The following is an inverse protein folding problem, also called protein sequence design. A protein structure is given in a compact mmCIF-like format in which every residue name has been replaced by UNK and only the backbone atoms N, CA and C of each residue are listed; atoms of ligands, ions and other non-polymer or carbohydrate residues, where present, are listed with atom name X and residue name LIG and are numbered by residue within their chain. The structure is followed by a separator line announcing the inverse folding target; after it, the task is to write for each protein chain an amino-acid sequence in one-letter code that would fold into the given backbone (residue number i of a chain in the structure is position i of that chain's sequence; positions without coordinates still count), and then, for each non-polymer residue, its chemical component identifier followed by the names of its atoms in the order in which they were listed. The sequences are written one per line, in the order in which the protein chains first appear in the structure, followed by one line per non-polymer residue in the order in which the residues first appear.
data_IF_397262439077
#
_entry.id   IF_397262439077
#
_cell.length_a   1.000
_cell.length_b   1.000
_cell.length_c   1.000
_cell.angle_alpha   90.00
_cell.angle_beta   90.00
_cell.angle_gamma   90.00
#
_symmetry.space_group_name_H-M   'P 1'
#
loop_
_entity.id
_entity.type
_entity.pdbx_description
1 polymer ?
#
# COMPACT_ATOMS: atom_id res chain seq x y z
N UNK A 1 -9.71 -9.54 -12.00
CA UNK A 1 -8.80 -9.17 -10.99
C UNK A 1 -8.52 -8.69 -9.32
N UNK A 2 -8.18 -9.13 -8.36
CA UNK A 2 -8.50 -8.52 -7.30
C UNK A 2 -7.02 -7.52 -7.29
N UNK A 3 -7.54 -6.91 -6.33
CA UNK A 3 -6.82 -5.40 -6.03
C UNK A 3 -6.21 -5.21 -4.69
N UNK A 4 -5.06 -5.04 -4.35
CA UNK A 4 -4.65 -5.19 -2.62
C UNK A 4 -4.08 -3.83 -2.69
N UNK A 5 -5.22 -2.44 -2.28
CA UNK A 5 -4.14 -1.33 -2.38
C UNK A 5 -3.21 -1.27 -0.75
N UNK A 6 -1.92 -1.23 -0.59
CA UNK A 6 -1.36 -1.27 0.10
C UNK A 6 -1.21 0.19 1.33
N UNK A 7 -1.50 0.25 2.10
CA UNK A 7 -1.52 1.58 3.28
C UNK A 7 -1.31 1.74 3.95
N UNK A 8 0.04 2.20 5.04
CA UNK A 8 0.56 2.21 6.39
C UNK A 8 -0.66 3.11 7.17
N UNK A 9 -0.73 2.62 8.03
CA UNK A 9 -1.98 2.82 8.84
C UNK A 9 -1.66 4.08 9.87
N UNK A 10 -1.38 5.47 9.33
CA UNK A 10 -1.22 6.69 8.91
C UNK A 10 -2.48 7.73 9.37
N UNK A 11 -2.70 8.87 9.55
CA UNK A 11 -3.77 9.44 10.01
C UNK A 11 -4.98 9.49 8.36
N UNK A 12 -4.38 9.90 7.10
CA UNK A 12 -5.00 10.58 6.04
C UNK A 12 -5.25 8.90 5.59
N UNK A 13 -4.47 7.95 5.65
CA UNK A 13 -4.96 6.64 4.68
C UNK A 13 -6.00 5.82 6.28
N UNK A 14 -6.32 6.35 7.00
CA UNK A 14 -6.85 5.48 8.56
C UNK A 14 -8.16 6.19 7.82
N UNK A 15 -8.11 7.91 7.41
CA UNK A 15 -9.17 8.80 6.88
C UNK A 15 -10.18 8.38 5.86
N UNK A 16 -9.46 7.31 4.66
CA UNK A 16 -10.15 6.57 3.60
C UNK A 16 -10.63 5.64 4.03
N UNK A 17 -10.31 4.91 5.23
CA UNK A 17 -11.37 4.23 5.39
C UNK A 17 -12.16 4.49 6.26
N UNK A 18 -12.63 5.56 6.57
CA UNK A 18 -13.56 5.82 7.82
C UNK A 18 -14.90 6.48 6.31
N UNK A 19 -13.81 7.91 5.40
CA UNK A 19 -15.06 8.78 4.96
C UNK A 19 -15.31 8.28 3.45
N UNK A 20 -14.22 6.77 3.31
CA UNK A 20 -14.46 7.00 1.47
C UNK A 20 -14.56 5.23 1.60
N UNK A 21 -15.44 4.37 2.18
CA UNK A 21 -15.39 2.96 3.05
C UNK A 21 -15.94 2.38 1.23
N UNK A 22 -16.78 2.89 0.25
CA UNK A 22 -17.40 2.46 -0.79
C UNK A 22 -16.28 2.27 -1.96
N UNK A 23 -15.35 3.04 -1.61
CA UNK A 23 -14.26 2.36 -2.70
C UNK A 23 -13.36 0.97 -2.66
N UNK A 24 -13.94 0.23 -1.30
CA UNK A 24 -13.56 -0.81 -1.01
C UNK A 24 -14.50 -1.75 -1.52
N UNK A 25 -14.26 -3.32 -1.08
CA UNK A 25 -15.27 -4.56 -1.36
C UNK A 25 -15.22 -4.54 -3.00
N UNK A 26 -15.68 -5.68 -2.50
CA UNK A 26 -15.86 -6.54 -4.29
C UNK A 26 -14.33 -6.95 -4.53
N UNK A 27 -14.08 -6.50 -5.36
CA UNK A 27 -12.52 -6.83 -6.12
C UNK A 27 -11.48 -6.34 -5.20
N UNK A 28 -11.82 -5.27 -4.43
CA UNK A 28 -10.71 -4.23 -3.51
C UNK A 28 -10.79 -4.38 -2.19
N UNK A 29 -9.47 -4.83 -1.49
CA UNK A 29 -9.53 -5.18 -0.14
C UNK A 29 -8.03 -4.95 0.16
N UNK A 30 -7.71 -3.83 1.12
CA UNK A 30 -6.52 -3.03 1.49
C UNK A 30 -6.00 -3.70 2.29
N UNK A 31 -4.48 -4.34 1.90
CA UNK A 31 -3.36 -4.47 2.77
C UNK A 31 -3.25 -3.03 3.56
N UNK A 32 -3.33 -3.66 5.08
CA UNK A 32 -3.16 -2.32 5.76
C UNK A 32 -1.60 -2.87 7.07
N UNK A 33 -0.57 -1.79 6.26
CA UNK A 33 0.86 -2.31 6.85
C UNK A 33 0.73 -1.04 9.03
N UNK A 34 0.28 -2.09 9.48
CA UNK A 34 0.17 -1.64 10.83
C UNK A 34 2.03 -1.34 11.45
N UNK A 35 2.21 0.51 11.17
CA UNK A 35 3.35 0.63 11.54
C UNK A 35 3.00 1.76 13.16
N UNK A 36 1.96 1.77 13.43
CA UNK A 36 1.71 2.52 14.56
C UNK A 36 0.59 2.21 15.45
N UNK A 37 0.43 2.69 16.45
CA UNK A 37 -0.87 2.49 17.64
C UNK A 37 -1.83 3.46 18.00
N UNK A 38 -1.56 4.05 17.26
CA UNK A 38 -2.27 5.79 17.11
C UNK A 38 -3.30 5.92 15.79
N UNK A 39 -4.48 5.86 16.39
CA UNK A 39 -5.76 6.67 15.32
C UNK A 39 -5.86 7.85 15.62
N UNK A 40 -5.82 8.89 14.82
CA UNK A 40 -6.34 10.42 14.86
C UNK A 40 -5.46 10.89 16.17
N UNK A 41 -5.34 10.77 17.76
CA UNK A 41 -4.30 10.66 18.55
C UNK A 41 -4.59 9.77 19.89
N UNK A 42 -5.66 9.15 19.48
CA UNK A 42 -5.58 8.02 20.52
C UNK A 42 -4.35 6.87 20.75
N UNK A 43 -4.01 6.29 21.87
CA UNK A 43 -3.23 5.12 21.57
C UNK A 43 -4.44 4.11 21.55
N UNK A 44 -4.25 3.31 20.87
CA UNK A 44 -5.23 1.90 21.08
C UNK A 44 -4.18 0.78 20.83
N UNK A 45 -4.90 -0.36 21.56
CA UNK A 45 -4.22 -2.04 21.64
C UNK A 45 -4.73 -2.07 20.45
N UNK A 46 -4.01 -3.29 20.13
CA UNK A 46 -4.05 -4.13 18.80
C UNK A 46 -5.35 -4.45 18.61
N UNK A 47 -6.29 -4.83 19.82
CA UNK A 47 -7.59 -5.11 19.46
C UNK A 47 -8.71 -4.01 18.92
N UNK A 48 -8.18 -2.74 19.91
CA UNK A 48 -9.32 -1.74 19.45
C UNK A 48 -8.62 -1.31 17.93
N UNK A 49 -7.10 -1.66 17.58
CA UNK A 49 -7.19 -1.18 16.22
C UNK A 49 -7.73 -2.35 15.15
N UNK A 50 -8.37 -3.37 14.99
CA UNK A 50 -8.49 -4.39 14.80
C UNK A 50 -10.35 -4.21 14.66
N UNK A 51 -10.67 -3.75 15.60
CA UNK A 51 -12.44 -3.31 16.25
C UNK A 51 -12.56 -1.80 14.85
N UNK A 52 -11.53 -0.66 15.10
CA UNK A 52 -11.66 -0.11 14.56
C UNK A 52 -11.75 -0.11 12.78
N UNK A 53 -11.66 -1.18 12.50
CA UNK A 53 -11.19 -1.31 10.73
C UNK A 53 -12.55 -2.78 10.22
N UNK A 54 -12.97 -3.47 11.31
CA UNK A 54 -13.90 -4.07 11.58
C UNK A 54 -15.16 -3.39 11.25
N UNK A 55 -15.49 -2.20 12.24
CA UNK A 55 -16.32 -0.87 12.07
C UNK A 55 -16.60 -0.09 10.76
N UNK A 56 -15.19 0.54 10.42
CA UNK A 56 -15.44 1.26 9.52
C UNK A 56 -15.51 0.25 8.07
N UNK A 57 -14.67 -0.20 7.44
CA UNK A 57 -14.23 -0.75 6.61
C UNK A 57 -15.74 -1.80 6.13
N UNK A 58 -16.28 -3.19 7.08
CA UNK A 58 -16.88 -3.75 6.74
C UNK A 58 -17.32 -4.95 5.35
N UNK A 59 -15.86 -4.75 5.23
CA UNK A 59 -15.82 -6.12 4.00
C UNK A 59 -14.01 -6.43 4.61
N UNK A 60 -13.75 -7.65 3.55
CA UNK A 60 -12.56 -8.16 3.85
C UNK A 60 -11.26 -7.12 3.98
N UNK A 61 -10.18 -7.38 4.84
CA UNK A 61 -8.92 -6.14 4.83
C UNK A 61 -7.78 -7.09 5.16
N UNK A 62 -6.67 -6.84 4.97
CA UNK A 62 -5.55 -7.61 4.90
C UNK A 62 -4.45 -7.01 5.94
N UNK A 63 -3.96 -7.55 6.80
CA UNK A 63 -3.44 -6.92 8.11
C UNK A 63 -1.60 -7.45 8.15
N UNK A 64 -0.91 -6.82 7.73
CA UNK A 64 0.15 -6.73 8.14
C UNK A 64 1.14 -6.09 9.64
N UNK A 65 1.62 -6.89 10.00
CA UNK A 65 2.32 -6.57 11.60
C UNK A 65 3.75 -6.19 10.83
N UNK A 66 3.43 -4.63 10.17
CA UNK A 66 4.83 -4.12 9.51
C UNK A 66 6.30 -4.17 10.48
N UNK A 67 7.11 -4.79 10.28
CA UNK A 67 8.53 -4.73 10.89
C UNK A 67 9.51 -4.22 9.24
N UNK A 68 10.53 -3.61 9.82
CA UNK A 68 11.49 -3.23 8.82
C UNK A 68 13.19 -3.56 9.58
N UNK A 69 14.03 -3.72 8.41
CA UNK A 69 15.43 -3.76 9.26
C UNK A 69 15.84 -2.12 9.12
N UNK A 70 17.23 -2.09 10.14
CA UNK A 70 17.38 -1.05 10.87
C UNK A 70 17.73 0.05 9.85
N UNK A 71 18.58 -0.21 8.69
CA UNK A 71 19.00 0.66 7.47
C UNK A 71 18.30 0.38 6.29
N UNK A 72 17.13 0.03 6.05
CA UNK A 72 15.99 -0.53 4.96
C UNK A 72 15.43 1.01 4.81
N UNK A 73 15.18 1.87 5.74
CA UNK A 73 14.66 3.36 5.22
C UNK A 73 15.61 4.50 6.16
N UNK A 74 15.74 5.03 4.80
CA UNK A 74 17.16 6.12 5.55
C UNK A 74 16.29 7.00 6.41
N UNK A 75 15.12 7.66 6.47
CA UNK A 75 14.36 9.07 6.74
C UNK A 75 12.90 8.22 7.49
N UNK A 76 13.26 8.30 8.99
CA UNK A 76 12.60 7.89 9.55
C UNK A 76 11.77 8.64 10.55
N UNK A 77 10.74 8.91 10.95
CA UNK A 77 10.59 9.23 12.59
C UNK A 77 9.79 8.03 13.61
N UNK A 78 11.26 7.72 14.65
CA UNK A 78 10.82 6.70 15.58
C UNK A 78 9.52 6.57 16.37
N UNK A 79 9.06 7.99 16.30
CA UNK A 79 7.89 8.00 17.78
C UNK A 79 6.22 7.52 16.87
N UNK A 80 6.35 7.58 15.59
CA UNK A 80 5.45 7.42 14.71
C UNK A 80 6.07 5.92 13.90
N UNK A 81 6.30 4.71 14.62
CA UNK A 81 6.97 3.28 14.06
C UNK A 81 7.15 3.21 15.24
N UNK A 82 6.48 3.11 16.70
CA UNK A 82 6.82 2.28 18.11
C UNK A 82 6.33 1.28 17.79
N UNK A 83 5.60 0.78 17.38
CA UNK A 83 4.57 -0.66 17.11
C UNK A 83 5.86 -1.24 16.42
N UNK A 84 5.88 -1.08 15.09
CA UNK A 84 6.85 -1.61 14.24
C UNK A 84 8.12 -2.09 15.04
N UNK A 85 8.72 -0.94 15.75
CA UNK A 85 10.19 -1.73 16.42
C UNK A 85 9.71 -2.42 17.76
N UNK A 86 8.87 -2.24 18.34
CA UNK A 86 8.65 -3.58 19.61
C UNK A 86 8.05 -4.64 18.99
N UNK A 87 7.62 -4.77 17.71
CA UNK A 87 7.04 -6.00 16.81
C UNK A 87 8.58 -6.32 16.25
N UNK A 88 9.43 -5.88 16.32
CA UNK A 88 10.34 -6.11 15.35
C UNK A 88 11.56 -7.40 16.40
N UNK A 89 11.36 -7.41 17.94
CA UNK A 89 11.95 -8.35 18.37
C UNK A 89 10.93 -8.89 19.46
N UNK A 90 9.78 -9.59 18.52
CA UNK A 90 8.86 -10.07 18.88
C UNK A 90 9.28 -11.54 18.05
N UNK A 91 9.05 -12.71 19.37
CA UNK A 91 9.36 -14.23 18.97
C UNK A 91 8.40 -14.57 17.96
N UNK A 92 8.44 -15.94 17.23
CA UNK A 92 7.61 -16.34 16.86
C UNK A 92 6.07 -16.42 17.40
N UNK A 93 6.03 -17.14 18.73
CA UNK A 93 5.09 -17.10 19.25
C UNK A 93 4.09 -15.84 19.54
N UNK A 94 4.64 -14.90 19.75
CA UNK A 94 4.14 -13.83 20.03
C UNK A 94 3.27 -13.00 18.63
N UNK A 95 4.17 -12.83 17.41
CA UNK A 95 4.00 -12.61 16.39
C UNK A 95 2.75 -14.17 15.85
N UNK A 96 2.96 -14.99 16.16
CA UNK A 96 1.67 -16.01 15.58
C UNK A 96 0.01 -15.61 16.70
N UNK A 97 0.18 -15.21 17.86
CA UNK A 97 -1.14 -14.99 18.95
C UNK A 97 -1.41 -13.44 18.32
N UNK A 98 -0.85 -12.53 17.68
CA UNK A 98 -1.66 -11.07 16.84
C UNK A 98 -1.84 -11.56 15.55
N UNK A 99 -1.30 -12.61 14.94
CA UNK A 99 -1.95 -13.09 13.43
C UNK A 99 -3.26 -13.71 13.79
N UNK A 100 -2.92 -14.93 14.57
CA UNK A 100 -4.60 -15.19 15.43
C UNK A 100 -5.75 -14.51 16.23
N UNK A 101 -5.26 -13.28 16.56
CA UNK A 101 -6.52 -12.06 16.72
C UNK A 101 -7.02 -11.45 15.86
N UNK A 102 -5.63 -11.20 14.78
CA UNK A 102 -6.70 -11.17 13.26
C UNK A 102 -7.64 -11.79 12.16
N UNK A 103 -7.01 -13.18 12.59
CA UNK A 103 -7.51 -14.59 12.01
C UNK A 103 -9.48 -14.63 12.70
N UNK A 104 -9.45 -14.46 13.77
CA UNK A 104 -10.59 -14.55 14.59
C UNK A 104 -11.55 -12.57 14.41
N UNK A 105 -11.10 -11.64 14.29
CA UNK A 105 -11.69 -10.28 13.27
C UNK A 105 -12.97 -11.04 12.67
N UNK A 106 -13.92 -10.12 12.39
CA UNK A 106 -14.84 -10.31 11.72
C UNK A 106 -14.53 -10.39 10.20
N UNK A 107 -13.48 -9.60 9.64
CA UNK A 107 -12.95 -9.30 8.12
C UNK A 107 -11.66 -9.40 7.85
N UNK A 108 -11.01 -9.49 8.99
CA UNK A 108 -9.08 -9.39 8.98
C UNK A 108 -8.73 -10.49 8.11
N UNK A 109 -8.22 -10.64 7.61
CA UNK A 109 -6.72 -11.75 7.08
C UNK A 109 -5.51 -11.23 7.75
N UNK A 110 -5.07 -12.37 8.35
CA UNK A 110 -3.73 -12.22 8.74
C UNK A 110 -2.92 -12.27 7.29
N UNK A 111 -1.47 -11.73 7.35
CA UNK A 111 -0.83 -11.26 5.96
C UNK A 111 0.93 -12.03 6.73
N UNK A 112 1.25 -13.00 6.84
CA UNK A 112 2.37 -13.35 7.18
C UNK A 112 3.74 -13.01 6.45
N UNK A 113 4.07 -11.84 6.90
CA UNK A 113 5.56 -11.17 6.07
C UNK A 113 6.67 -12.02 5.86
N UNK A 114 6.81 -12.89 4.88
CA UNK A 114 8.81 -13.52 4.63
C UNK A 114 9.43 -12.35 4.38
N UNK A 115 10.15 -11.67 5.13
CA UNK A 115 11.04 -10.71 4.76
C UNK A 115 12.54 -11.10 6.00
N UNK A 116 13.46 -10.48 5.11
CA UNK A 116 14.64 -10.33 6.13
C UNK A 116 15.00 -9.82 7.63
N UNK A 117 13.34 -9.54 8.08
CA UNK A 117 14.06 -8.97 9.72
C UNK A 117 13.66 -10.06 10.03
N UNK A 118 12.51 -10.78 9.79
CA UNK A 118 12.13 -12.16 10.93
C UNK A 118 12.80 -13.33 10.57
N UNK A 119 14.11 -13.48 11.18
CA UNK A 119 14.82 -14.57 10.84
C UNK A 119 14.37 -15.87 11.07
N UNK A 120 13.37 -15.87 12.26
CA UNK A 120 13.12 -17.49 12.21
C UNK A 120 12.46 -18.32 11.23
N UNK A 121 11.91 -17.40 10.24
CA UNK A 121 11.29 -17.67 9.32
C UNK A 121 12.27 -18.59 8.37
N UNK A 122 13.79 -18.09 8.45
CA UNK A 122 14.79 -19.03 7.69
C UNK A 122 14.73 -20.32 7.94
N UNK A 123 14.09 -20.81 9.03
CA UNK A 123 14.08 -22.32 8.60
C UNK A 123 11.82 -22.38 8.10
N UNK A 124 12.37 -22.79 7.28
CA UNK A 124 11.51 -23.28 6.41
C UNK A 124 10.09 -24.33 6.59
N UNK A 125 10.76 -25.09 7.69
CA UNK A 125 9.63 -25.94 8.21
C UNK A 125 8.90 -25.13 9.67
N UNK A 126 9.58 -24.48 9.86
CA UNK A 126 9.06 -23.39 10.95
C UNK A 126 7.74 -22.89 10.51
N UNK A 127 8.33 -21.95 9.12
CA UNK A 127 7.04 -21.60 8.48
C UNK A 127 5.81 -22.35 8.32
N UNK A 128 6.54 -23.19 7.58
CA UNK A 128 4.86 -24.59 7.40
C UNK A 128 4.24 -24.75 8.64
N UNK A 129 4.98 -24.87 9.95
CA UNK A 129 4.49 -25.00 10.82
C UNK A 129 3.32 -24.00 11.52
N UNK A 130 3.86 -23.04 11.18
CA UNK A 130 2.98 -21.39 11.59
C UNK A 130 2.44 -21.39 10.42
N UNK A 131 2.07 -21.62 9.23
CA UNK A 131 1.12 -21.63 8.05
C UNK A 131 -0.17 -22.32 8.81
N UNK A 132 0.61 -23.76 8.73
CA UNK A 132 -0.58 -24.51 9.33
C UNK A 132 -1.26 -24.60 10.49
N UNK A 133 -0.97 -23.69 11.44
CA UNK A 133 -1.66 -24.05 12.62
C UNK A 133 -2.11 -22.50 12.76
N UNK A 134 -1.81 -21.26 12.00
CA UNK A 134 -2.64 -20.04 11.64
C UNK A 134 -3.94 -20.58 10.88
N UNK A 135 -3.76 -21.69 9.78
CA UNK A 135 -5.05 -21.79 9.32
C UNK A 135 -5.90 -22.91 9.87
N UNK A 136 -5.67 -22.67 11.13
CA UNK A 136 -7.01 -23.60 11.78
C UNK A 136 -7.79 -22.48 12.15
N UNK A 137 -7.55 -21.47 12.19
CA UNK A 137 -8.34 -20.28 12.97
C UNK A 137 -9.45 -19.34 11.76
N UNK A 138 -8.91 -19.28 11.17
CA UNK A 138 -9.22 -18.68 9.97
C UNK A 138 -9.08 -19.29 8.12
N UNK A 139 -10.44 -19.34 7.43
CA UNK A 139 -10.71 -19.89 6.03
C UNK A 139 -9.61 -19.06 4.57
N UNK A 140 -9.08 -17.94 5.16
CA UNK A 140 -7.98 -17.29 4.29
C UNK A 140 -7.08 -16.80 5.09
N UNK A 141 -5.60 -17.15 4.52
CA UNK A 141 -4.50 -15.91 5.13
C UNK A 141 -3.37 -15.56 3.59
N UNK A 142 -2.59 -14.52 3.76
CA UNK A 142 -1.88 -14.23 3.18
C UNK A 142 -0.45 -14.36 3.66
N UNK A 143 0.02 -14.98 2.40
CA UNK A 143 1.44 -15.05 2.43
C UNK A 143 2.10 -14.04 1.42
N UNK A 144 2.93 -13.15 2.21
CA UNK A 144 3.33 -12.26 1.35
C UNK A 144 5.05 -12.85 1.42
N UNK A 145 5.59 -13.21 0.54
CA UNK A 145 7.22 -13.38 0.20
C UNK A 145 7.67 -12.28 -0.56
N UNK A 146 9.31 -11.77 -0.21
CA UNK A 146 10.31 -10.83 -0.74
C UNK A 146 11.22 -11.94 -1.54
N UNK A 147 10.96 -11.22 -2.93
CA UNK A 147 11.83 -11.95 -3.89
C UNK A 147 12.90 -12.65 -4.13
N UNK A 148 13.57 -12.35 -3.15
CA UNK A 148 15.33 -12.91 -2.07
C UNK A 148 14.72 -13.84 -1.57
N UNK A 149 13.77 -14.10 -1.01
CA UNK A 149 13.33 -15.93 0.10
C UNK A 149 12.69 -16.26 -0.96
N UNK A 150 12.14 -16.31 -1.88
CA UNK A 150 10.92 -17.00 -3.03
C UNK A 150 11.63 -18.47 -2.89
N UNK A 151 13.02 -18.94 -3.54
CA UNK A 151 13.03 -20.10 -3.93
C UNK A 151 13.80 -20.93 -2.75
N UNK A 152 13.55 -20.40 -1.62
CA UNK A 152 14.12 -20.91 0.00
C UNK A 152 12.74 -21.19 -0.05
N UNK A 153 11.89 -20.75 0.24
CA UNK A 153 10.41 -20.97 1.21
C UNK A 153 9.01 -21.60 -0.31
N UNK A 154 9.14 -21.48 -1.69
CA UNK A 154 8.24 -21.25 -1.92
C UNK A 154 7.78 -22.92 -2.07
N UNK A 155 8.48 -23.86 -2.31
CA UNK A 155 8.16 -25.30 -2.86
C UNK A 155 7.64 -25.84 -1.36
N UNK A 156 8.05 -25.16 0.01
CA UNK A 156 7.24 -25.93 0.69
C UNK A 156 5.87 -25.08 1.17
N UNK A 157 5.83 -23.76 1.03
CA UNK A 157 4.61 -22.98 1.23
C UNK A 157 3.34 -23.87 -0.10
N UNK A 158 3.77 -24.30 -1.05
CA UNK A 158 3.28 -24.32 -2.45
C UNK A 158 2.36 -25.68 -2.03
N UNK A 159 2.90 -26.09 -0.98
CA UNK A 159 2.56 -27.88 -0.87
C UNK A 159 1.09 -28.15 0.75
N UNK A 160 0.93 -26.54 0.95
CA UNK A 160 0.17 -26.18 2.18
C UNK A 160 -0.98 -25.30 2.40
N UNK A 161 -0.54 -24.66 0.99
CA UNK A 161 -1.54 -23.68 0.15
C UNK A 161 -2.87 -23.77 -0.38
N UNK A 162 -4.16 -23.17 0.48
CA UNK A 162 -5.28 -24.03 -0.04
C UNK A 162 -5.81 -22.64 -0.85
N UNK A 163 -6.81 -23.15 -1.61
CA UNK A 163 -7.65 -21.95 -2.75
C UNK A 163 -8.13 -20.62 -2.28
N UNK A 164 -8.21 -20.51 -1.07
CA UNK A 164 -8.80 -19.60 -0.26
C UNK A 164 -7.81 -18.72 -0.07
N UNK A 165 -6.70 -19.12 0.12
CA UNK A 165 -5.16 -18.16 0.35
C UNK A 165 -5.03 -17.32 -0.66
N UNK A 166 -4.10 -16.72 0.14
CA UNK A 166 -3.34 -15.53 -0.79
C UNK A 166 -1.59 -15.73 -1.23
N UNK A 167 -1.05 -15.87 -2.14
CA UNK A 167 0.40 -15.79 -2.27
C UNK A 167 0.64 -14.59 -2.43
N UNK A 168 1.40 -13.45 -2.25
CA UNK A 168 2.01 -12.34 -2.39
C UNK A 168 2.81 -12.38 -2.81
N UNK A 169 3.51 -12.24 -3.95
CA UNK A 169 5.05 -12.09 -4.49
C UNK A 169 5.53 -10.79 -4.74
N UNK A 170 6.56 -10.13 -3.43
CA UNK A 170 7.11 -8.90 -3.07
C UNK A 170 8.30 -8.51 -4.20
N UNK A 171 8.01 -8.07 -5.33
CA UNK A 171 9.23 -7.86 -6.38
C UNK A 171 9.90 -6.30 -5.59
N UNK A 172 8.99 -5.34 -4.66
CA UNK A 172 9.84 -4.43 -4.33
C UNK A 172 9.50 -3.03 -5.12
N UNK A 173 10.56 -2.66 -5.68
CA UNK A 173 11.22 -1.23 -6.58
C UNK A 173 11.45 -1.97 -7.66
N UNK A 174 11.40 -3.31 -8.06
CA UNK A 174 12.25 -3.95 -9.22
C UNK A 174 10.89 -3.76 -10.12
N UNK A 175 11.69 -3.74 -11.50
CA UNK A 175 11.06 -4.36 -12.42
C UNK A 175 10.77 -6.11 -12.02
N UNK A 176 9.90 -6.35 -13.12
CA UNK A 176 9.56 -7.74 -13.37
C UNK A 176 10.32 -8.95 -13.84
N UNK A 177 10.99 -8.12 -14.87
CA UNK A 177 11.57 -9.43 -15.74
C UNK A 177 12.75 -10.19 -15.13
N UNK A 178 13.88 -9.26 -14.23
CA UNK A 178 14.34 -10.37 -13.10
C UNK A 178 14.01 -11.61 -12.63
N UNK A 179 12.68 -11.79 -12.61
CA UNK A 179 12.14 -12.82 -11.51
C UNK A 179 11.34 -13.53 -12.98
N UNK A 180 11.93 -13.71 -13.95
CA UNK A 180 11.23 -14.64 -14.56
C UNK A 180 10.93 -16.05 -14.53
N UNK A 181 12.35 -16.51 -13.87
CA UNK A 181 12.36 -18.23 -13.54
C UNK A 181 11.25 -18.47 -12.42
N UNK A 182 10.83 -17.40 -11.33
CA UNK A 182 10.59 -17.27 -10.15
C UNK A 182 9.17 -17.43 -10.81
N UNK A 183 8.30 -16.23 -11.70
CA UNK A 183 6.95 -16.49 -12.17
C UNK A 183 6.88 -17.95 -12.72
N UNK A 184 7.21 -18.30 -13.88
CA UNK A 184 7.40 -19.55 -14.40
C UNK A 184 7.03 -20.81 -13.05
N UNK A 185 8.12 -20.66 -12.27
CA UNK A 185 7.21 -21.89 -11.33
C UNK A 185 6.34 -21.25 -10.45
N UNK A 186 5.69 -20.57 -10.28
CA UNK A 186 4.18 -19.99 -9.67
C UNK A 186 3.07 -20.10 -10.73
N UNK A 187 3.41 -19.78 -12.16
CA UNK A 187 2.60 -20.16 -13.50
C UNK A 187 2.22 -21.59 -13.13
N UNK A 188 3.38 -22.54 -12.82
CA UNK A 188 2.43 -24.34 -13.12
C UNK A 188 1.76 -24.27 -11.29
N UNK A 189 1.35 -23.42 -10.87
CA UNK A 189 0.06 -22.76 -10.09
C UNK A 189 -0.98 -22.60 -9.93
N UNK A 190 -1.42 -21.72 -10.83
CA UNK A 190 -2.56 -21.37 -11.49
C UNK A 190 -3.86 -21.86 -10.81
N UNK A 191 -4.39 -21.01 -10.28
CA UNK A 191 -5.72 -21.87 -10.24
C UNK A 191 -5.76 -22.77 -8.04
N UNK A 192 -4.43 -22.75 -7.97
CA UNK A 192 -4.47 -23.66 -6.71
C UNK A 192 -4.54 -22.93 -5.16
N UNK A 193 -4.36 -21.78 -5.53
CA UNK A 193 -4.44 -20.54 -4.44
C UNK A 193 -4.62 -19.00 -4.94
N UNK A 194 -4.52 -17.50 -4.50
CA UNK A 194 -4.83 -16.67 -5.45
C UNK A 194 -3.33 -16.15 -5.34
N UNK A 195 -2.76 -15.60 -6.63
CA UNK A 195 -1.52 -15.12 -6.82
C UNK A 195 -1.56 -13.60 -7.15
N UNK A 196 -1.10 -12.76 -6.22
CA UNK A 196 -1.41 -11.56 -6.42
C UNK A 196 0.83 -10.68 -6.46
N UNK A 197 0.91 -10.18 -7.52
CA UNK A 197 2.15 -9.43 -7.18
C UNK A 197 1.75 -8.20 -6.92
N UNK A 198 3.05 -7.74 -5.71
CA UNK A 198 2.86 -6.56 -5.01
C UNK A 198 4.49 -5.92 -5.76
N UNK A 199 4.09 -4.66 -6.14
CA UNK A 199 5.19 -3.56 -6.89
C UNK A 199 4.68 -2.57 -5.92
N UNK A 200 5.96 -1.81 -5.83
CA UNK A 200 5.94 -0.64 -5.47
C UNK A 200 6.67 0.87 -6.38
N UNK A 201 5.94 1.18 -7.34
CA UNK A 201 5.99 1.67 -8.57
C UNK A 201 6.77 3.15 -8.91
N UNK A 202 6.88 3.59 -7.68
CA UNK A 202 8.00 4.88 -7.36
C UNK A 202 8.86 4.70 -5.97
N UNK A 203 10.19 4.55 -6.93
CA UNK A 203 11.14 4.11 -6.05
C UNK A 203 11.35 5.97 -5.25
N UNK A 204 12.18 5.01 -3.85
CA UNK A 204 11.79 5.67 -2.70
C UNK A 204 13.01 7.13 -3.05
N UNK A 205 14.05 6.92 -3.92
CA UNK A 205 15.01 7.98 -4.47
C UNK A 205 14.58 8.79 -5.49
N UNK A 206 13.31 9.09 -5.94
CA UNK A 206 12.35 9.98 -6.43
C UNK A 206 12.55 11.59 -5.66
N UNK A 207 13.08 11.85 -5.59
CA UNK A 207 12.34 13.28 -5.49
C UNK A 207 11.53 14.32 -5.80
N UNK A 208 11.09 14.85 -5.50
CA UNK A 208 9.45 15.63 -5.92
C UNK A 208 10.20 16.41 -7.30
N UNK A 209 11.38 17.05 -6.83
CA UNK A 209 11.83 17.99 -8.29
C UNK A 209 12.22 17.77 -9.08
N UNK A 210 12.40 16.02 -8.94
CA UNK A 210 13.00 15.21 -10.52
C UNK A 210 11.80 15.51 -11.60
N UNK A 211 10.08 15.45 -11.22
CA UNK A 211 9.12 15.64 -11.76
C UNK A 211 9.04 16.96 -12.77
N UNK A 212 8.47 16.92 -13.68
CA UNK A 212 8.24 17.92 -15.01
C UNK A 212 6.78 18.29 -14.77
N UNK A 213 6.22 19.51 -14.62
CA UNK A 213 5.35 19.94 -14.66
C UNK A 213 4.22 20.23 -15.79
N UNK A 214 3.07 19.73 -15.23
CA UNK A 214 1.97 19.75 -16.65
C UNK A 214 2.30 18.25 -17.68
N UNK A 215 2.82 17.24 -16.99
CA UNK A 215 3.23 16.07 -18.43
C UNK A 215 2.67 15.15 -17.51
N UNK A 216 2.12 13.33 -17.95
CA UNK A 216 2.49 12.80 -17.77
C UNK A 216 4.24 12.20 -17.11
N UNK A 217 4.42 11.13 -16.38
CA UNK A 217 5.84 11.25 -15.89
C UNK A 217 5.64 10.06 -15.86
N UNK A 218 7.03 8.86 -16.80
CA UNK A 218 7.43 7.86 -16.50
C UNK A 218 8.31 7.43 -15.30
N UNK A 219 8.04 8.03 -14.18
CA UNK A 219 9.42 8.53 -12.61
C UNK A 219 7.85 7.48 -11.94
N UNK A 220 7.63 6.78 -12.47
CA UNK A 220 6.28 6.18 -11.88
C UNK A 220 5.78 4.60 -12.63
N UNK A 221 6.23 3.35 -12.44
CA UNK A 221 6.09 2.30 -13.49
C UNK A 221 5.02 1.83 -13.13
N UNK A 222 3.93 1.90 -13.39
CA UNK A 222 2.33 1.20 -12.98
C UNK A 222 2.32 0.37 -14.13
N UNK A 223 3.50 -0.38 -14.98
CA UNK A 223 2.98 -1.50 -15.79
C UNK A 223 2.30 -2.70 -15.51
N UNK A 224 2.94 -3.31 -14.34
CA UNK A 224 2.42 -4.30 -13.61
C UNK A 224 0.79 -4.29 -13.12
N UNK A 225 0.42 -2.96 -13.01
CA UNK A 225 -1.45 -2.91 -12.66
C UNK A 225 -2.10 -3.26 -14.21
N UNK A 226 -1.87 -2.94 -15.29
CA UNK A 226 -2.05 -3.30 -16.65
C UNK A 226 -1.73 -4.69 -17.17
N UNK A 227 -0.65 -4.82 -16.70
CA UNK A 227 0.00 -6.48 -17.36
C UNK A 227 0.30 -7.39 -16.60
N UNK A 228 -0.69 -7.50 -14.87
CA UNK A 228 -0.32 -8.70 -14.17
C UNK A 228 -0.73 -10.35 -14.95
N UNK A 229 -1.75 -9.88 -15.62
CA UNK A 229 -2.58 -11.54 -16.13
C UNK A 229 -1.45 -11.69 -17.56
N UNK A 230 -0.77 -10.92 -17.88
CA UNK A 230 0.37 -11.41 -18.72
C UNK A 230 1.09 -12.43 -18.27
N UNK A 231 1.45 -12.27 -16.84
CA UNK A 231 2.43 -12.97 -15.94
C UNK A 231 1.41 -14.60 -15.02
N UNK A 232 -0.21 -14.22 -15.43
CA UNK A 232 -0.85 -15.24 -14.80
C UNK A 232 -0.67 -14.88 -13.33
N UNK A 233 -0.80 -13.51 -13.02
CA UNK A 233 -1.67 -13.66 -11.69
C UNK A 233 -2.48 -12.81 -11.63
N UNK A 234 -3.17 -13.37 -10.06
CA UNK A 234 -4.88 -13.38 -10.11
C UNK A 234 -5.31 -11.36 -9.98
N UNK A 235 -4.05 -11.17 -9.04
CA UNK A 235 -4.32 -9.57 -8.96
C UNK A 235 -2.94 -8.82 -9.05
N UNK A 236 -3.12 -7.89 -8.30
CA UNK A 236 -2.07 -6.86 -7.87
C UNK A 236 -2.35 -6.21 -6.64
N UNK A 237 -0.81 -5.63 -6.15
CA UNK A 237 -0.83 -4.55 -4.94
C UNK A 237 0.37 -3.80 -5.29
N UNK A 238 -0.16 -3.02 -4.59
CA UNK A 238 0.54 -1.49 -4.89
C UNK A 238 0.55 -0.38 -3.98
N UNK A 239 1.14 0.50 -3.95
CA UNK A 239 1.43 1.89 -3.33
C UNK A 239 1.26 2.69 -3.64
N UNK A 240 -0.33 3.24 -4.50
CA UNK A 240 -1.18 4.18 -5.13
C UNK A 240 -0.28 4.64 -5.45
N UNK A 241 0.96 4.61 -6.46
CA UNK A 241 1.68 5.74 -6.80
C UNK A 241 2.87 6.18 -5.49
N UNK A 242 2.43 6.05 -4.14
CA UNK A 242 3.62 6.53 -3.48
C UNK A 242 4.44 5.68 -3.22
N UNK A 243 5.53 6.36 -3.26
CA UNK A 243 7.05 6.00 -2.18
C UNK A 243 6.25 4.62 -1.48
N UNK A 244 6.95 3.36 -0.99
CA UNK A 244 7.06 2.90 -0.01
C UNK A 244 8.02 3.40 1.09
N UNK A 245 7.92 4.35 2.08
CA UNK A 245 8.12 4.95 2.69
C UNK A 245 7.60 4.83 4.10
N UNK A 246 8.46 5.55 5.19
CA UNK A 246 7.95 5.37 6.12
C UNK A 246 7.74 7.11 6.84
N UNK A 247 7.17 6.93 7.74
CA UNK A 247 6.72 8.86 8.41
C UNK A 247 8.01 8.84 8.88
N UNK A 248 8.67 10.60 8.60
CA UNK A 248 9.72 11.23 8.59
C UNK A 248 9.56 12.22 9.52
N UNK A 249 10.52 12.73 10.35
CA UNK A 249 10.55 14.16 11.29
C UNK A 249 10.58 15.37 10.57
N UNK A 250 9.36 15.41 9.73
CA UNK A 250 9.32 16.38 8.70
C UNK A 250 10.64 16.94 8.02
N UNK A 251 10.62 18.00 6.89
CA UNK A 251 11.88 18.76 6.72
C UNK A 251 11.67 20.33 7.12
N UNK A 252 12.58 20.76 7.14
CA UNK A 252 12.62 22.44 7.07
C UNK A 252 11.68 23.30 6.85
N UNK A 253 10.36 22.67 6.69
CA UNK A 253 9.36 23.62 5.42
C UNK A 253 9.79 23.86 3.96
N UNK A 254 10.54 22.97 3.66
CA UNK A 254 11.17 23.06 2.37
C UNK A 254 10.98 22.38 1.53
N UNK A 255 10.84 22.43 0.54
CA UNK A 255 10.64 21.24 -1.02
C UNK A 255 9.52 21.61 -1.94
N UNK A 256 9.75 20.70 -3.41
CA UNK A 256 8.93 20.77 -4.41
C UNK A 256 7.53 20.98 -4.30
N UNK A 257 6.61 21.55 -4.17
CA UNK A 257 5.01 20.81 -3.82
C UNK A 257 4.36 20.36 -5.38
N UNK A 258 4.69 18.97 -4.74
CA UNK A 258 4.27 18.14 -6.64
C UNK A 258 2.87 17.60 -6.11
N UNK A 259 1.86 17.43 -6.96
CA UNK A 259 0.40 16.69 -7.21
C UNK A 259 0.76 15.57 -8.07
N UNK A 260 0.32 14.56 -7.94
CA UNK A 260 0.25 13.19 -8.85
C UNK A 260 -1.13 12.55 -9.00
N UNK A 261 -1.59 13.33 -10.13
CA UNK A 261 -3.18 12.35 -10.80
C UNK A 261 -3.09 10.95 -11.26
N UNK A 262 -3.31 10.19 -10.83
CA UNK A 262 -3.35 9.31 -11.91
C UNK A 262 -4.73 9.23 -12.60
N UNK A 263 -4.19 8.88 -13.91
CA UNK A 263 -5.14 8.20 -15.22
C UNK A 263 -5.18 6.76 -15.45
N UNK A 264 -6.48 6.26 -15.08
CA UNK A 264 -6.25 4.60 -15.52
C UNK A 264 -6.31 4.70 -17.08
N UNK A 265 -6.82 5.36 -17.90
CA UNK A 265 -6.72 5.20 -19.11
C UNK A 265 -5.40 4.90 -19.76
N UNK A 266 -4.58 5.77 -18.72
CA UNK A 266 -3.01 6.14 -19.49
C UNK A 266 -2.29 5.32 -19.09
N UNK A 267 -2.67 4.83 -17.63
CA UNK A 267 -2.07 4.25 -16.86
C UNK A 267 -0.53 4.97 -16.27
N UNK A 268 -0.97 6.23 -15.91
CA UNK A 268 0.14 7.19 -15.97
C UNK A 268 -0.50 8.32 -15.13
N UNK A 269 0.91 8.90 -14.37
CA UNK A 269 0.46 9.90 -13.24
C UNK A 269 0.66 10.99 -14.09
N UNK A 270 -0.06 12.33 -13.94
CA UNK A 270 -0.32 13.71 -14.43
C UNK A 270 0.66 14.24 -13.21
N UNK A 271 1.71 14.98 -13.73
CA UNK A 271 2.69 15.42 -12.33
C UNK A 271 1.91 17.14 -12.57
N UNK A 272 1.64 17.47 -11.38
CA UNK A 272 1.83 19.54 -11.38
C UNK A 272 2.86 19.78 -10.36
N UNK A 273 3.65 20.55 -10.69
CA UNK A 273 4.87 20.98 -10.26
C UNK A 273 5.16 22.32 -10.02
N UNK A 274 5.10 22.85 -8.52
CA UNK A 274 5.37 23.89 -8.01
C UNK A 274 7.25 23.70 -7.40
N UNK A 275 8.24 24.27 -8.47
CA UNK A 275 9.23 24.11 -8.56
C UNK A 275 10.37 24.59 -7.56
N UNK A 276 9.97 25.97 -6.93
CA UNK A 276 9.98 26.34 -6.10
C UNK A 276 10.34 26.31 -4.26
N UNK A 277 11.77 25.11 -3.80
CA UNK A 277 11.46 24.81 -2.87
C UNK A 277 11.36 25.75 -1.89
N UNK A 278 12.01 26.94 -1.63
CA UNK A 278 11.33 28.22 -0.72
C UNK A 278 10.05 28.08 -0.13
N UNK A 279 9.09 27.82 -1.04
CA UNK A 279 7.74 28.42 -0.98
C UNK A 279 7.21 27.00 0.12
N UNK A 280 7.81 25.60 -0.15
CA UNK A 280 7.22 24.95 0.89
C UNK A 280 6.07 24.41 0.41
N UNK A 281 4.94 23.91 1.15
CA UNK A 281 3.82 23.36 1.53
C UNK A 281 2.46 24.96 0.81
N UNK A 282 3.20 25.66 0.88
CA UNK A 282 2.60 27.55 0.27
C UNK A 282 2.38 26.82 -1.61
N UNK A 283 3.79 26.30 -1.82
CA UNK A 283 3.43 26.03 -3.54
C UNK A 283 2.21 25.17 -3.90
N UNK A 284 1.77 24.76 -3.03
CA UNK A 284 0.58 23.55 -3.08
C UNK A 284 -0.57 24.55 -3.43
N UNK A 285 -0.76 26.07 -3.18
CA UNK A 285 -1.67 26.75 -3.61
C UNK A 285 -1.78 27.21 -5.42
N UNK A 286 -0.72 27.15 -5.67
CA UNK A 286 -0.22 26.93 -7.25
C UNK A 286 -1.01 25.68 -7.76
N UNK A 287 -0.27 24.43 -7.62
CA UNK A 287 -0.79 23.16 -7.31
C UNK A 287 -2.40 23.16 -7.84
N UNK A 288 -3.08 23.40 -7.22
CA UNK A 288 -4.47 23.21 -6.85
C UNK A 288 -4.93 24.36 -8.03
N UNK A 289 -4.44 25.51 -7.79
CA UNK A 289 -5.15 26.29 -8.68
C UNK A 289 -5.32 25.80 -10.39
N UNK A 290 -3.19 25.51 -10.44
CA UNK A 290 -3.64 24.34 -11.97
C UNK A 290 -4.51 23.48 -12.29
N UNK A 291 -4.51 23.02 -11.43
CA UNK A 291 -5.39 21.38 -11.50
C UNK A 291 -6.81 21.79 -11.62
N UNK A 292 -7.39 22.85 -10.61
CA UNK A 292 -8.77 23.02 -10.88
C UNK A 292 -8.97 23.66 -12.27
N UNK A 293 -8.10 24.91 -12.40
CA UNK A 293 -8.17 25.82 -13.50
C UNK A 293 -7.95 25.78 -14.90
N UNK A 294 -6.83 24.67 -15.08
CA UNK A 294 -6.59 24.36 -16.42
C UNK A 294 -6.20 22.90 -16.51
N UNK A 295 -6.56 21.95 -15.47
CA UNK A 295 -6.45 20.65 -15.50
C UNK A 295 -7.52 19.75 -15.47
N UNK A 296 -8.63 20.54 -15.17
CA UNK A 296 -9.45 19.17 -14.70
C UNK A 296 -11.04 19.44 -16.14
N UNK A 297 -10.87 19.37 -16.73
CA UNK A 297 -11.46 19.22 -17.81
C UNK A 297 -10.32 17.87 -18.65
N UNK A 298 -9.55 17.97 -18.53
CA UNK A 298 -8.45 16.68 -18.85
C UNK A 298 -8.32 15.08 -18.00
N UNK A 299 -8.52 15.60 -16.69
CA UNK A 299 -8.48 15.18 -15.25
C UNK A 299 -9.58 14.46 -15.09
N UNK A 300 -10.35 15.09 -14.87
CA UNK A 300 -12.19 14.78 -14.39
C UNK A 300 -13.04 15.51 -15.31
N UNK A 301 -13.42 15.07 -16.40
CA UNK A 301 -13.70 15.31 -17.09
C UNK A 301 -15.67 15.07 -17.33
N UNK A 302 -15.57 13.38 -16.40
CA UNK A 302 -17.11 13.56 -15.76
C UNK A 302 -17.44 14.53 -14.79
N UNK A 303 -16.31 15.15 -14.22
CA UNK A 303 -16.87 15.69 -12.34
C UNK A 303 -16.70 14.55 -11.55
N UNK A 304 -17.10 13.35 -12.29
CA UNK A 304 -17.24 12.72 -10.69
C UNK A 304 -16.18 11.85 -9.70
N UNK A 305 -15.04 12.78 -9.44
CA UNK A 305 -13.53 12.29 -8.89
C UNK A 305 -13.89 13.03 -7.28
N UNK A 306 -14.22 12.04 -6.39
CA UNK A 306 -14.05 12.35 -5.09
C UNK A 306 -13.37 12.99 -5.00
N UNK A 307 -11.58 13.15 -5.48
CA UNK A 307 -10.74 14.19 -5.01
C UNK A 307 -10.51 15.47 -5.41
N UNK A 308 -11.11 15.46 -6.54
CA UNK A 308 -11.45 16.99 -7.09
C UNK A 308 -12.95 17.80 -6.61
N UNK A 309 -13.92 17.07 -6.28
CA UNK A 309 -14.70 17.28 -5.16
C UNK A 309 -14.55 18.31 -4.04
N UNK A 310 -13.44 16.88 -3.25
CA UNK A 310 -12.91 17.96 -2.34
C UNK A 310 -11.56 18.58 -2.37
N UNK A 311 -10.44 18.62 -2.99
CA UNK A 311 -9.72 19.73 -3.41
C UNK A 311 -10.86 21.14 -4.29
N UNK A 312 -11.94 21.19 -4.65
CA UNK A 312 -12.86 22.78 -5.34
C UNK A 312 -13.16 23.40 -3.52
N UNK A 313 -13.71 21.79 -2.98
CA UNK A 313 -14.33 22.47 -1.68
C UNK A 313 -13.23 23.41 -0.51
N UNK A 314 -11.69 22.50 -0.80
CA UNK A 314 -11.02 23.61 -0.42
C UNK A 314 -10.60 24.20 -0.53
N UNK A 315 -10.50 24.19 -2.07
CA UNK A 315 -9.91 25.59 -2.94
C UNK A 315 -10.81 27.04 -2.50
N UNK A 316 -12.39 26.90 -2.39
CA UNK A 316 -13.62 27.81 -1.97
C UNK A 316 -12.80 28.41 -0.83
N UNK A 317 -12.44 27.52 0.15
CA UNK A 317 -12.09 27.59 1.40
C UNK A 317 -10.54 28.38 1.45
N UNK A 318 -9.49 28.80 0.62
CA UNK A 318 -8.65 28.86 0.53
C UNK A 318 -7.25 28.31 0.99
N UNK A 319 -7.89 26.41 1.37
CA UNK A 319 -7.13 25.76 2.25
C UNK A 319 -6.39 24.66 0.86
N UNK A 320 -5.10 25.27 0.70
CA UNK A 320 -4.37 24.53 -0.40
C UNK A 320 -3.49 23.34 0.36
N UNK A 321 -3.67 22.77 1.75
CA UNK A 321 -3.03 21.63 2.13
C UNK A 321 -1.24 21.63 2.40
N UNK A 322 -1.17 20.32 2.84
CA UNK A 322 0.39 20.17 3.34
C UNK A 322 0.91 19.13 2.26
N UNK A 323 2.04 18.45 1.80
CA UNK A 323 2.16 17.43 1.39
C UNK A 323 1.46 16.15 1.95
N UNK A 324 0.90 15.70 3.18
CA UNK A 324 -0.03 14.88 3.80
C UNK A 324 -1.35 14.81 3.07
N UNK A 325 -1.73 16.25 3.11
CA UNK A 325 -3.09 16.29 2.29
C UNK A 325 -3.23 16.38 1.00
N UNK A 326 -1.76 16.39 0.13
CA UNK A 326 -1.85 16.18 -1.07
C UNK A 326 -1.53 14.65 -1.56
N UNK A 327 -0.90 13.73 -0.46
CA UNK A 327 -0.68 12.47 -0.95
C UNK A 327 -2.29 11.85 -0.58
N UNK A 328 -3.19 12.51 0.71
CA UNK A 328 -4.19 11.88 0.54
C UNK A 328 -5.58 12.15 -0.46
N UNK A 329 -5.30 13.22 -1.54
CA UNK A 329 -5.91 13.46 -2.94
C UNK A 329 -5.12 12.56 -3.78
N UNK A 330 -3.99 12.21 -3.69
CA UNK A 330 -3.84 11.36 -4.79
C UNK A 330 -4.05 10.14 -4.70
N UNK A 331 -3.89 9.28 -3.52
CA UNK A 331 -4.71 8.10 -2.87
C UNK A 331 -6.04 8.34 -3.05
N UNK A 332 -6.77 9.22 -3.03
CA UNK A 332 -8.41 9.15 -3.10
C UNK A 332 -8.41 8.98 -4.88
N UNK A 333 -7.63 9.76 -5.21
CA UNK A 333 -7.93 9.90 -6.74
C UNK A 333 -7.70 8.34 -7.54
N UNK A 334 -6.46 7.55 -7.05
CA UNK A 334 -6.05 6.50 -7.50
C UNK A 334 -7.17 5.46 -7.17
N UNK A 335 -7.50 5.60 -6.23
CA UNK A 335 -8.54 4.63 -5.40
C UNK A 335 -9.94 4.59 -6.47
N UNK A 336 -10.20 6.06 -6.55
CA UNK A 336 -11.67 6.71 -7.19
C UNK A 336 -11.67 5.88 -8.83
N UNK A 337 -10.49 6.20 -9.93
CA UNK A 337 -9.90 5.74 -11.07
C UNK A 337 -9.78 3.81 -10.73
N UNK A 338 -9.05 3.33 -10.02
CA UNK A 338 -9.54 1.93 -10.04
C UNK A 338 -10.65 1.16 -9.81
N UNK A 339 -12.04 1.80 -8.80
CA UNK A 339 -13.45 1.65 -8.18
C UNK A 339 -14.07 1.65 -9.77
N UNK A 340 -14.02 2.85 -10.42
CA UNK A 340 -14.96 2.75 -11.58
C UNK A 340 -14.70 1.99 -12.50
N UNK A 341 -13.39 1.66 -13.08
CA UNK A 341 -12.57 0.61 -13.73
C UNK A 341 -12.35 -1.05 -13.93
N UNK A 342 -12.47 -1.39 -12.24
CA UNK A 342 -13.00 -2.55 -11.75
C UNK A 342 -14.46 -3.09 -11.59
#
# INVERSE_FOLDING_TARGET
MIYLPVMKNRMYENKIFTEYRDLFGGNIAPIIEVIFDKINKKVNSFDELLEYYDENLGYQYFIDVFVFAENEYRYKDNEKLTFSFENRKSTHKEYFEMLKKVALSNYGVPVISVKGVREYFDDSNLLVDFVTELQKFTNTIAIRIAADKFQKHFTNLDNILRRSDLFIFDINEESIEPYCFDIEDLNNRTGQYQNIILHSPRKESIANRSFKDGVFTDLIDNSILKNYDEYNFDGVADYLGYKNALPSTGSNGEGSALSLMFDYNQNQFFSVLNVDSKKGASGFEYVMDQLIRKYEHKLDPDGECKAYALMKENYMKEKFGNWAIWNYYTMLRYLTQIKKNL
#
